data_IF_792465947228
#
_entry.id   IF_792465947228
#
_cell.length_a   1.000
_cell.length_b   1.000
_cell.length_c   1.000
_cell.angle_alpha   90.00
_cell.angle_beta   90.00
_cell.angle_gamma   90.00
#
_symmetry.space_group_name_H-M   'P 1'
#
loop_
_entity.id
_entity.type
_entity.pdbx_description
1 polymer ?
#
# COMPACT_ATOMS: atom_id res chain seq x y z
N UNK A 1 11.06 54.36 23.76
CA UNK A 1 10.45 54.62 21.99
C UNK A 1 11.05 54.25 21.10
N UNK A 2 13.05 54.25 21.15
CA UNK A 2 13.57 54.78 20.35
C UNK A 2 14.17 53.78 19.79
N UNK A 3 13.40 52.14 19.90
CA UNK A 3 13.77 51.13 19.57
C UNK A 3 12.73 50.93 18.11
N UNK A 4 11.74 51.25 18.59
CA UNK A 4 10.47 50.84 17.17
C UNK A 4 10.82 52.02 16.35
N UNK A 5 10.55 53.04 15.92
CA UNK A 5 11.31 54.71 15.73
C UNK A 5 12.49 54.06 14.41
N UNK A 6 13.49 53.41 15.21
CA UNK A 6 14.54 52.92 14.43
C UNK A 6 14.36 51.67 13.33
N UNK A 7 13.27 50.76 13.91
CA UNK A 7 12.94 49.97 13.21
C UNK A 7 11.56 50.39 11.97
N UNK A 8 10.84 51.54 11.95
CA UNK A 8 10.78 52.24 10.77
C UNK A 8 11.19 52.77 10.15
N UNK A 9 12.42 53.07 10.53
CA UNK A 9 13.10 54.06 9.74
C UNK A 9 14.20 53.20 8.49
N UNK A 10 14.26 51.95 9.00
CA UNK A 10 15.36 50.61 8.29
C UNK A 10 13.75 50.22 7.46
N UNK A 11 12.77 49.94 7.79
CA UNK A 11 11.73 49.33 6.85
C UNK A 11 10.90 50.56 5.71
N UNK A 12 11.54 52.12 5.90
CA UNK A 12 10.86 53.10 5.25
C UNK A 12 12.10 53.29 4.53
N UNK A 13 13.29 52.35 4.59
CA UNK A 13 13.98 53.03 3.38
C UNK A 13 13.77 52.32 2.07
N UNK A 14 13.25 53.44 0.83
CA UNK A 14 13.43 53.05 -0.24
C UNK A 14 13.77 51.89 -0.84
N UNK A 15 15.09 51.49 -0.71
CA UNK A 15 15.71 50.53 -0.58
C UNK A 15 15.20 48.64 -0.31
N UNK A 16 14.95 49.14 0.83
CA UNK A 16 14.01 47.51 1.22
C UNK A 16 12.68 48.00 0.92
N UNK A 17 11.81 48.64 0.80
CA UNK A 17 10.55 48.67 0.22
C UNK A 17 10.78 48.27 -1.13
N UNK A 18 11.60 48.49 -2.16
CA UNK A 18 11.57 48.15 -3.03
C UNK A 18 11.76 46.87 -3.61
N UNK A 19 13.32 46.51 -2.48
CA UNK A 19 13.14 44.79 -2.73
C UNK A 19 12.23 44.02 -1.95
N UNK A 20 11.35 44.29 -1.26
CA UNK A 20 10.31 43.82 -0.64
C UNK A 20 8.71 43.51 -1.68
N UNK A 21 8.88 45.00 -2.20
CA UNK A 21 7.61 44.64 -3.74
C UNK A 21 8.32 44.06 -4.77
N UNK A 22 9.16 44.52 -5.36
CA UNK A 22 10.16 43.53 -6.43
C UNK A 22 10.71 42.05 -5.54
N UNK A 23 10.34 41.68 -4.38
CA UNK A 23 10.50 40.18 -4.20
C UNK A 23 9.54 39.64 -5.09
N UNK A 24 9.52 39.40 -6.06
CA UNK A 24 9.19 38.23 -6.70
C UNK A 24 9.67 36.60 -6.47
N UNK A 25 8.65 35.83 -5.77
CA UNK A 25 9.54 34.40 -5.63
C UNK A 25 9.43 33.90 -7.35
N UNK A 26 10.82 33.29 -7.40
CA UNK A 26 10.56 32.92 -8.76
C UNK A 26 9.60 31.69 -9.08
N UNK A 27 8.68 31.76 -10.55
CA UNK A 27 7.25 30.84 -10.47
C UNK A 27 8.05 29.79 -10.74
N UNK A 28 9.30 29.24 -10.82
CA UNK A 28 9.69 27.96 -11.45
C UNK A 28 9.37 26.46 -10.85
N UNK A 29 8.68 27.04 -9.78
CA UNK A 29 7.78 25.55 -9.70
C UNK A 29 6.47 25.58 -9.92
N UNK A 30 5.66 25.98 -11.09
CA UNK A 30 4.58 26.47 -11.24
C UNK A 30 3.91 25.18 -11.88
N UNK A 31 4.67 23.61 -11.93
CA UNK A 31 3.85 22.42 -12.66
C UNK A 31 3.93 21.29 -11.23
N UNK A 32 2.79 21.13 -10.89
CA UNK A 32 3.06 20.09 -9.65
C UNK A 32 3.34 18.52 -10.58
N UNK A 33 4.59 18.54 -10.01
CA UNK A 33 5.33 17.10 -10.75
C UNK A 33 4.11 16.12 -10.42
N UNK A 34 3.93 14.91 -11.73
CA UNK A 34 3.00 13.89 -12.09
C UNK A 34 2.93 12.76 -10.30
N UNK A 35 4.05 12.96 -9.44
CA UNK A 35 4.05 12.21 -8.29
C UNK A 35 3.00 12.78 -7.48
N UNK A 36 2.61 14.48 -7.34
CA UNK A 36 2.22 15.26 -6.34
C UNK A 36 1.05 14.54 -6.14
N UNK A 37 0.58 14.18 -5.15
CA UNK A 37 -0.96 13.94 -4.13
C UNK A 37 -1.62 15.01 -4.31
N UNK A 38 -2.37 15.29 -5.34
CA UNK A 38 -3.01 16.62 -5.50
C UNK A 38 -4.77 15.82 -4.21
N UNK A 39 -5.50 17.09 -3.84
CA UNK A 39 -6.68 16.75 -3.17
C UNK A 39 -7.83 15.53 -3.82
N UNK A 40 -7.88 14.97 -3.62
CA UNK A 40 -9.16 13.62 -4.01
C UNK A 40 -10.06 14.09 -4.68
N UNK A 41 -10.56 14.08 -5.54
CA UNK A 41 -11.29 14.34 -6.52
C UNK A 41 -12.71 12.80 -6.82
N UNK A 42 -13.87 13.73 -6.60
CA UNK A 42 -15.12 12.65 -6.23
C UNK A 42 -15.63 13.28 -7.89
N UNK A 43 -16.36 11.27 -8.34
CA UNK A 43 -17.19 10.94 -8.93
C UNK A 43 -17.91 11.06 -8.27
N UNK A 44 -19.44 12.07 -8.29
CA UNK A 44 -20.49 10.96 -7.55
C UNK A 44 -21.41 9.99 -8.00
N UNK A 45 -21.74 9.93 -9.14
CA UNK A 45 -22.24 9.14 -9.60
C UNK A 45 -22.03 7.37 -9.50
N UNK A 46 -20.24 7.73 -9.27
CA UNK A 46 -19.90 6.13 -8.72
C UNK A 46 -20.38 5.79 -7.00
N UNK A 47 -20.80 6.90 -6.21
CA UNK A 47 -20.86 6.49 -5.22
C UNK A 47 -21.71 5.87 -4.78
N UNK A 48 -21.47 4.83 -3.54
CA UNK A 48 -22.82 3.94 -3.07
C UNK A 48 -23.19 4.58 -1.67
N UNK A 49 -22.52 5.12 -0.91
CA UNK A 49 -23.21 6.17 0.14
C UNK A 49 -22.45 5.26 1.24
N UNK A 50 -21.42 4.45 0.90
CA UNK A 50 -20.97 3.29 2.40
C UNK A 50 -20.32 4.03 3.64
N UNK A 51 -19.89 5.22 3.43
CA UNK A 51 -19.16 5.91 4.07
C UNK A 51 -17.96 5.56 4.67
N UNK A 52 -17.05 4.58 4.10
CA UNK A 52 -15.43 3.82 4.40
C UNK A 52 -14.34 4.99 4.13
N UNK A 53 -14.42 5.57 3.46
CA UNK A 53 -13.85 6.95 2.84
C UNK A 53 -13.43 7.73 4.56
N UNK A 54 -14.77 8.23 5.06
CA UNK A 54 -15.42 8.76 6.10
C UNK A 54 -14.23 8.15 7.31
N UNK A 55 -14.65 6.59 7.32
CA UNK A 55 -14.28 5.83 8.16
C UNK A 55 -12.66 5.73 8.97
N UNK A 56 -12.17 5.57 7.49
CA UNK A 56 -10.33 5.46 7.15
C UNK A 56 -10.04 6.65 7.24
N UNK A 57 -10.63 8.05 7.15
CA UNK A 57 -10.03 8.74 7.28
C UNK A 57 -8.92 9.52 8.25
N UNK A 58 -7.91 9.45 8.69
CA UNK A 58 -6.90 10.22 9.77
C UNK A 58 -6.96 11.05 10.27
N UNK A 59 -7.58 12.38 9.23
CA UNK A 59 -8.19 13.38 9.48
C UNK A 59 -9.43 13.91 10.12
N UNK A 60 -9.98 13.86 11.02
CA UNK A 60 -11.03 14.24 11.58
C UNK A 60 -11.35 15.20 11.07
N UNK A 61 -12.96 14.95 10.69
CA UNK A 61 -13.53 15.97 9.71
C UNK A 61 -13.36 16.32 8.84
N UNK A 62 -11.96 15.73 8.01
CA UNK A 62 -11.81 16.09 6.76
C UNK A 62 -12.47 15.49 5.63
N UNK A 63 -12.88 14.26 5.77
CA UNK A 63 -14.17 13.96 4.80
C UNK A 63 -15.82 13.98 5.11
N UNK A 64 -16.93 14.59 4.88
CA UNK A 64 -18.21 14.34 5.25
C UNK A 64 -18.90 13.86 3.92
N UNK A 65 -20.12 12.98 4.50
CA UNK A 65 -21.13 12.56 3.35
C UNK A 65 -22.33 13.78 3.37
N UNK A 66 -22.78 14.36 2.16
CA UNK A 66 -23.65 15.05 2.13
C UNK A 66 -24.62 14.49 1.20
N UNK A 67 -25.68 15.08 1.70
CA UNK A 67 -26.54 14.98 0.45
C UNK A 67 -27.08 15.61 -0.15
N UNK A 68 -27.42 15.65 -1.57
CA UNK A 68 -27.74 16.75 -2.50
C UNK A 68 -29.06 15.89 -2.69
N UNK A 69 -30.12 17.76 -2.99
CA UNK A 69 -31.33 17.12 -3.11
C UNK A 69 -31.61 16.67 -4.51
N UNK A 70 -31.03 17.07 -5.26
CA UNK A 70 -30.97 16.06 -7.02
C UNK A 70 -30.58 14.67 -7.04
N UNK A 71 -30.17 14.22 -5.95
CA UNK A 71 -29.32 12.90 -6.17
C UNK A 71 -29.71 12.49 -4.88
N UNK A 72 -30.29 10.81 -4.68
CA UNK A 72 -30.92 9.93 -3.65
C UNK A 72 -30.17 9.62 -2.67
N UNK A 73 -28.43 9.69 -3.34
CA UNK A 73 -27.67 9.06 -2.69
C UNK A 73 -26.59 10.21 -1.77
N UNK A 74 -26.29 9.81 -0.89
CA UNK A 74 -24.61 10.83 -0.19
C UNK A 74 -23.73 10.79 -0.61
N UNK A 75 -22.64 11.63 -1.05
CA UNK A 75 -21.07 11.45 -1.32
C UNK A 75 -20.83 11.99 -0.49
N UNK A 76 -19.20 12.28 -0.38
CA UNK A 76 -18.39 12.48 0.11
C UNK A 76 -17.85 13.80 -0.63
N UNK A 77 -17.95 14.88 0.50
CA UNK A 77 -17.18 16.48 0.08
C UNK A 77 -16.19 16.45 1.38
N UNK A 78 -14.68 16.54 0.41
CA UNK A 78 -13.41 16.76 1.02
C UNK A 78 -13.24 18.31 1.68
N UNK A 79 -12.59 18.57 2.82
CA UNK A 79 -12.54 19.77 3.46
C UNK A 79 -10.89 19.63 3.20
N UNK A 80 -10.60 20.77 1.95
CA UNK A 80 -8.78 20.55 1.76
C UNK A 80 -8.23 21.38 2.53
N UNK A 81 -8.72 22.39 3.68
CA UNK A 81 -7.59 22.58 4.82
C UNK A 81 -7.82 21.62 5.61
N UNK A 82 -8.48 20.44 5.60
CA UNK A 82 -8.20 19.46 6.52
C UNK A 82 -7.73 18.08 6.27
N UNK A 83 -7.35 18.39 4.73
CA UNK A 83 -6.85 17.12 4.46
C UNK A 83 -5.47 16.65 3.84
N UNK A 84 -4.86 15.36 4.77
CA UNK A 84 -3.30 15.48 4.81
C UNK A 84 -2.68 15.10 3.53
N UNK A 85 -3.80 14.55 2.80
CA UNK A 85 -3.77 14.35 1.18
C UNK A 85 -2.78 12.64 1.26
N UNK A 86 -3.32 12.05 2.10
CA UNK A 86 -2.73 10.76 2.56
C UNK A 86 -3.39 9.56 1.48
N UNK A 87 -4.33 9.48 0.78
CA UNK A 87 -4.93 8.99 0.19
C UNK A 87 -5.51 7.63 0.11
N UNK A 88 -5.51 7.73 1.53
CA UNK A 88 -6.18 6.56 2.15
C UNK A 88 -7.69 5.94 1.88
N UNK A 89 -8.86 7.53 1.15
CA UNK A 89 -9.97 7.19 0.85
C UNK A 89 -10.27 6.81 -0.31
N UNK A 90 -9.00 6.75 -1.22
CA UNK A 90 -9.10 5.96 -2.30
C UNK A 90 -8.68 4.75 -2.26
N UNK A 91 -8.13 4.17 -1.43
CA UNK A 91 -7.52 2.74 -1.23
C UNK A 91 -9.26 1.89 -0.69
N UNK A 92 -9.77 2.83 0.42
CA UNK A 92 -10.46 1.68 1.07
C UNK A 92 -11.94 1.79 0.24
N UNK A 93 -12.68 2.42 -0.77
CA UNK A 93 -12.63 3.11 -2.24
C UNK A 93 -13.45 1.18 -2.54
N UNK A 94 -14.50 1.01 -2.15
CA UNK A 94 -14.83 -0.24 -2.34
C UNK A 94 -15.28 -0.09 -4.16
N UNK A 95 -15.47 0.67 -4.87
CA UNK A 95 -16.45 0.72 -5.73
C UNK A 95 -15.32 0.80 -7.01
N UNK A 96 -16.05 0.04 -8.24
CA UNK A 96 -15.36 -0.16 -9.28
C UNK A 96 -15.70 -0.46 -10.40
N UNK A 97 -16.18 1.41 -11.16
CA UNK A 97 -14.39 1.94 -11.25
C UNK A 97 -14.60 2.79 -9.60
N UNK A 98 -13.43 3.52 -8.99
CA UNK A 98 -13.32 4.29 -7.60
C UNK A 98 -14.42 5.45 -7.84
N UNK A 99 -14.66 5.73 -7.06
CA UNK A 99 -15.43 7.21 -6.99
C UNK A 99 -14.51 8.03 -6.72
N UNK A 100 -13.44 8.38 -5.41
CA UNK A 100 -12.92 8.61 -5.37
C UNK A 100 -11.12 8.68 -6.40
N UNK A 101 -10.67 9.86 -7.00
CA UNK A 101 -8.99 9.80 -7.30
C UNK A 101 -8.45 10.34 -6.76
N UNK A 102 -7.25 10.19 -6.56
CA UNK A 102 -5.90 11.44 -6.24
C UNK A 102 -4.89 11.26 -7.06
N UNK A 103 -4.32 12.00 -8.10
CA UNK A 103 -2.79 12.01 -8.17
C UNK A 103 -2.46 10.74 -9.11
N UNK A 104 -1.17 10.35 -9.43
CA UNK A 104 -0.23 8.69 -9.18
C UNK A 104 0.06 8.53 -7.96
N UNK A 105 -1.22 7.63 -7.59
CA UNK A 105 -1.10 6.59 -6.35
C UNK A 105 -0.43 5.52 -7.08
N UNK A 106 0.68 5.49 -6.78
CA UNK A 106 1.91 4.30 -7.02
C UNK A 106 1.62 3.07 -6.53
N UNK A 107 0.19 2.60 -5.78
CA UNK A 107 0.32 1.69 -4.72
C UNK A 107 -1.19 1.17 -5.40
N UNK A 108 -1.46 1.44 -6.08
CA UNK A 108 -2.78 0.78 -7.25
C UNK A 108 -2.76 0.99 -8.75
N UNK A 109 -2.15 -0.03 -9.58
CA UNK A 109 -2.86 -0.51 -10.82
C UNK A 109 -3.83 -1.73 -10.46
N UNK A 110 -5.22 -1.44 -10.90
CA UNK A 110 -6.33 -2.09 -11.16
C UNK A 110 -6.11 -3.86 -10.51
N UNK A 111 -4.95 -3.88 -10.60
CA UNK A 111 -4.48 -5.48 -10.54
C UNK A 111 -4.01 -5.74 -9.22
N UNK A 112 -4.13 -4.93 -8.66
CA UNK A 112 -4.16 -5.08 -6.77
C UNK A 112 -5.33 -5.47 -6.06
N UNK A 113 -5.77 -7.12 -6.18
CA UNK A 113 -6.05 -7.53 -4.96
C UNK A 113 -5.23 -8.51 -4.53
N UNK A 114 -4.72 -8.51 -3.19
CA UNK A 114 -4.09 -9.48 -2.83
C UNK A 114 -4.15 -10.34 -2.03
N UNK A 115 -5.43 -11.14 -1.94
CA UNK A 115 -6.37 -11.98 -0.94
C UNK A 115 -6.89 -13.14 -1.84
N UNK A 116 -6.26 -13.96 -2.43
CA UNK A 116 -6.81 -15.42 -2.91
C UNK A 116 -8.37 -15.62 -1.78
N UNK A 117 -9.50 -15.61 -2.81
CA UNK A 117 -10.61 -16.34 -1.62
C UNK A 117 -11.48 -17.24 -1.85
N UNK A 118 -10.98 -18.58 -1.37
CA UNK A 118 -11.62 -19.73 -1.57
C UNK A 118 -13.48 -19.04 -1.03
N UNK A 119 -14.50 -19.50 -2.00
CA UNK A 119 -15.97 -19.36 -2.17
C UNK A 119 -16.18 -20.03 -1.09
N UNK A 120 -16.95 -19.95 0.13
CA UNK A 120 -17.81 -20.71 0.70
C UNK A 120 -19.57 -20.28 0.73
N UNK A 121 -20.12 -20.85 0.61
CA UNK A 121 -22.06 -20.75 0.25
C UNK A 121 -22.35 -21.14 2.07
N UNK A 122 -23.37 -19.99 2.18
CA UNK A 122 -23.65 -20.09 3.45
C UNK A 122 -24.93 -19.44 3.02
N UNK A 123 -25.65 -20.25 3.92
CA UNK A 123 -27.42 -20.20 4.01
C UNK A 123 -27.84 -19.10 4.77
N UNK A 124 -28.63 -17.97 5.01
CA UNK A 124 -29.50 -17.46 5.74
C UNK A 124 -30.67 -17.90 6.59
N UNK A 125 -30.94 -18.79 7.63
CA UNK A 125 -31.53 -19.65 7.50
C UNK A 125 -33.10 -18.17 8.20
N UNK A 126 -32.57 -16.93 8.34
CA UNK A 126 -34.12 -15.69 8.72
C UNK A 126 -34.88 -15.51 6.72
N UNK A 127 -33.78 -15.72 5.81
CA UNK A 127 -34.45 -15.43 4.75
C UNK A 127 -34.63 -16.89 3.64
N UNK A 128 -34.61 -17.63 4.55
CA UNK A 128 -35.02 -19.12 3.65
C UNK A 128 -36.09 -19.86 4.16
N UNK A 129 -36.61 -19.78 2.82
CA UNK A 129 -38.41 -20.14 2.84
C UNK A 129 -38.33 -22.01 3.13
N UNK A 130 -37.24 -22.64 2.95
CA UNK A 130 -37.44 -24.04 3.29
C UNK A 130 -37.66 -25.01 1.67
N UNK A 131 -37.50 -23.90 0.48
CA UNK A 131 -38.21 -24.70 -0.65
C UNK A 131 -37.12 -25.91 -1.02
N UNK A 132 -36.65 -26.14 -0.38
CA UNK A 132 -35.34 -27.74 -0.87
C UNK A 132 -34.88 -27.53 -1.95
N UNK A 133 -34.93 -26.53 -3.05
CA UNK A 133 -34.12 -26.79 -4.33
C UNK A 133 -33.04 -26.44 -4.48
N UNK A 134 -32.60 -25.87 -3.28
CA UNK A 134 -30.67 -26.04 -3.47
C UNK A 134 -30.19 -27.29 -3.38
N UNK A 135 -31.24 -27.88 -2.64
CA UNK A 135 -30.78 -29.45 -2.66
C UNK A 135 -30.40 -30.40 -4.04
N UNK A 136 -31.66 -30.44 -4.50
CA UNK A 136 -32.53 -30.54 -6.40
C UNK A 136 -30.76 -29.97 -6.77
N UNK A 137 -29.88 -29.16 -6.66
CA UNK A 137 -29.56 -28.68 -7.82
C UNK A 137 -28.03 -28.87 -7.52
N UNK A 138 -27.15 -29.58 -6.33
CA UNK A 138 -26.11 -30.12 -5.84
C UNK A 138 -26.28 -31.06 -6.21
N UNK A 139 -25.02 -31.38 -7.27
CA UNK A 139 -24.97 -32.12 -8.16
C UNK A 139 -24.16 -33.00 -6.84
N UNK A 140 -23.50 -32.73 -6.22
CA UNK A 140 -21.97 -33.31 -5.73
C UNK A 140 -23.08 -33.95 -3.73
N UNK A 141 -24.40 -33.64 -3.70
CA UNK A 141 -25.29 -33.73 -2.20
C UNK A 141 -24.62 -33.29 -1.16
N UNK A 142 -23.86 -31.75 -1.43
CA UNK A 142 -23.37 -31.29 -0.11
C UNK A 142 -24.40 -30.35 0.66
N UNK A 143 -25.87 -30.67 0.32
CA UNK A 143 -26.53 -29.68 0.57
C UNK A 143 -27.52 -30.87 1.02
N UNK A 144 -28.38 -30.64 2.60
CA UNK A 144 -28.81 -31.40 3.06
C UNK A 144 -30.03 -30.50 3.87
N UNK A 145 -31.11 -31.48 4.34
CA UNK A 145 -32.10 -30.86 5.46
C UNK A 145 -31.80 -31.63 6.63
N UNK A 146 -31.70 -31.04 7.83
CA UNK A 146 -31.82 -31.45 9.49
C UNK A 146 -32.54 -30.81 9.84
N UNK A 147 -33.65 -31.11 10.80
CA UNK A 147 -34.94 -30.44 11.87
C UNK A 147 -35.31 -29.08 11.41
N UNK A 148 -35.59 -29.06 10.08
CA UNK A 148 -36.35 -27.99 9.31
C UNK A 148 -35.07 -27.37 8.95
N UNK A 149 -34.06 -27.42 9.44
CA UNK A 149 -33.17 -26.03 8.63
C UNK A 149 -32.12 -26.89 7.66
N UNK A 150 -31.68 -25.80 6.27
CA UNK A 150 -31.12 -26.53 5.14
C UNK A 150 -29.58 -26.19 5.62
N UNK A 151 -28.71 -26.87 5.57
CA UNK A 151 -27.32 -27.07 5.88
C UNK A 151 -26.38 -27.44 4.54
N UNK A 152 -24.82 -26.59 4.40
CA UNK A 152 -24.21 -27.02 3.14
C UNK A 152 -22.96 -27.28 4.36
N UNK A 153 -22.63 -28.80 3.28
CA UNK A 153 -21.12 -29.78 3.75
C UNK A 153 -20.17 -29.28 3.10
N UNK A 154 -19.45 -28.03 3.66
CA UNK A 154 -18.46 -27.32 3.16
C UNK A 154 -17.46 -28.41 2.36
N UNK A 155 -17.51 -29.31 3.45
CA UNK A 155 -16.16 -31.07 2.97
C UNK A 155 -16.35 -31.43 1.62
N UNK A 156 -18.18 -31.31 1.16
CA UNK A 156 -17.99 -31.65 -0.32
C UNK A 156 -18.13 -30.95 -1.15
N UNK A 157 -18.64 -29.71 -0.53
CA UNK A 157 -18.88 -28.26 -1.08
C UNK A 157 -17.67 -28.22 -2.15
N UNK A 158 -18.37 -28.40 -3.72
CA UNK A 158 -17.14 -27.68 -4.84
C UNK A 158 -16.85 -26.57 -5.59
N UNK A 159 -17.93 -25.63 -4.39
CA UNK A 159 -18.41 -23.95 -5.02
C UNK A 159 -18.38 -23.36 -6.46
N UNK A 160 -19.33 -24.71 -6.74
CA UNK A 160 -19.81 -24.14 -8.62
C UNK A 160 -20.81 -23.35 -8.35
N UNK A 161 -21.29 -22.91 -7.35
CA UNK A 161 -22.45 -22.00 -7.27
C UNK A 161 -24.15 -21.54 -8.06
N UNK A 162 -23.97 -23.52 -8.18
CA UNK A 162 -25.63 -23.70 -8.48
C UNK A 162 -27.11 -23.45 -7.53
N UNK A 163 -26.39 -23.76 -6.33
CA UNK A 163 -27.37 -23.56 -5.29
C UNK A 163 -27.72 -21.37 -5.15
N UNK A 164 -26.97 -20.49 -5.37
CA UNK A 164 -27.11 -19.60 -5.58
C UNK A 164 -28.10 -19.25 -6.71
N UNK A 165 -27.68 -19.95 -7.77
CA UNK A 165 -28.52 -19.22 -9.07
C UNK A 165 -29.93 -19.54 -9.41
N UNK A 166 -30.26 -21.10 -8.36
CA UNK A 166 -31.35 -22.08 -8.30
C UNK A 166 -32.45 -21.15 -7.33
N UNK A 167 -31.60 -20.09 -5.89
CA UNK A 167 -32.47 -19.71 -5.09
C UNK A 167 -33.60 -18.83 -5.54
N UNK A 168 -35.29 -19.05 -5.19
CA UNK A 168 -36.00 -18.15 -5.40
C UNK A 168 -36.03 -16.57 -4.48
N UNK A 169 -35.33 -17.16 -3.37
CA UNK A 169 -35.15 -15.68 -2.36
C UNK A 169 -33.53 -15.07 -2.79
N UNK A 170 -33.55 -14.13 -3.07
CA UNK A 170 -32.46 -13.10 -3.66
C UNK A 170 -31.45 -13.12 -2.17
N UNK A 171 -30.33 -13.55 -2.14
CA UNK A 171 -29.97 -12.94 -0.33
C UNK A 171 -29.77 -14.53 0.53
N UNK A 172 -30.88 -15.28 0.08
CA UNK A 172 -30.80 -16.56 1.40
C UNK A 172 -29.56 -17.15 1.56
N UNK A 173 -28.88 -17.29 -0.01
CA UNK A 173 -27.70 -17.96 -0.23
C UNK A 173 -26.55 -16.88 -0.26
N UNK A 174 -25.70 -16.92 0.59
CA UNK A 174 -24.44 -15.95 0.31
C UNK A 174 -23.23 -16.43 0.33
N UNK A 175 -22.68 -16.06 -0.72
CA UNK A 175 -20.98 -15.95 -1.01
C UNK A 175 -20.49 -15.38 0.35
N UNK A 176 -19.36 -16.40 1.09
CA UNK A 176 -18.52 -16.08 1.87
C UNK A 176 -17.26 -16.41 1.51
N UNK A 177 -16.36 -15.49 1.57
CA UNK A 177 -14.57 -15.96 1.32
C UNK A 177 -14.09 -15.98 2.06
N UNK A 178 -13.53 -16.83 2.71
CA UNK A 178 -12.59 -17.57 3.44
C UNK A 178 -11.45 -18.15 2.98
N UNK A 179 -9.92 -18.13 3.48
CA UNK A 179 -9.05 -19.02 3.86
C UNK A 179 -7.96 -18.56 4.71
N UNK A 180 -7.07 -19.17 5.60
CA UNK A 180 -6.22 -19.34 5.77
C UNK A 180 -5.04 -18.23 5.79
N UNK A 181 -5.57 -17.12 6.83
CA UNK A 181 -4.53 -16.20 6.82
C UNK A 181 -3.47 -16.11 7.71
N UNK A 182 -3.49 -17.01 9.02
CA UNK A 182 -2.12 -17.09 9.41
C UNK A 182 -1.29 -17.83 9.22
N UNK A 183 -1.53 -19.16 8.18
CA UNK A 183 -0.77 -20.17 7.92
C UNK A 183 -0.01 -19.19 6.63
N UNK A 184 -0.80 -18.54 5.61
CA UNK A 184 -0.46 -17.82 4.50
C UNK A 184 0.39 -16.63 4.35
N UNK A 185 0.12 -15.93 5.80
CA UNK A 185 0.53 -14.74 6.52
C UNK A 185 2.52 -15.49 6.95
N UNK A 186 2.46 -16.73 7.31
CA UNK A 186 3.68 -16.95 7.97
C UNK A 186 4.43 -17.32 6.60
N UNK A 187 4.10 -17.95 5.48
CA UNK A 187 4.58 -17.76 4.85
C UNK A 187 5.09 -16.81 3.71
N UNK A 188 4.03 -15.74 3.79
CA UNK A 188 4.49 -14.53 3.51
C UNK A 188 6.13 -13.87 4.17
N UNK A 189 5.38 -13.70 5.48
CA UNK A 189 6.46 -13.43 5.92
C UNK A 189 8.08 -13.87 5.60
N UNK A 190 7.80 -15.15 5.86
CA UNK A 190 9.33 -15.61 5.64
C UNK A 190 9.80 -15.94 4.42
N UNK A 191 8.98 -15.58 3.31
CA UNK A 191 9.43 -14.94 1.72
C UNK A 191 9.41 -14.04 1.67
N UNK A 192 9.41 -13.12 2.26
CA UNK A 192 9.80 -11.57 1.90
C UNK A 192 11.02 -11.39 3.20
N UNK A 193 10.98 -11.67 4.23
CA UNK A 193 12.28 -11.94 5.40
C UNK A 193 13.45 -12.24 4.44
N UNK A 194 13.42 -13.72 3.83
CA UNK A 194 14.60 -14.30 3.27
C UNK A 194 15.31 -13.98 2.31
N UNK A 195 13.98 -12.79 1.21
CA UNK A 195 14.45 -11.63 0.11
C UNK A 195 15.26 -10.74 0.48
N UNK A 196 14.75 -10.16 1.81
CA UNK A 196 15.80 -9.22 2.50
C UNK A 196 16.44 -9.56 2.79
N UNK A 197 16.97 -10.04 3.38
CA UNK A 197 18.20 -11.24 3.83
C UNK A 197 18.84 -11.57 2.44
N UNK A 198 18.55 -11.77 1.51
CA UNK A 198 19.58 -12.05 0.78
C UNK A 198 19.91 -10.28 -0.49
N UNK A 199 18.76 -9.94 -0.44
CA UNK A 199 19.40 -8.41 -0.63
C UNK A 199 20.02 -7.58 -0.05
N UNK A 200 19.99 -7.21 1.44
CA UNK A 200 20.79 -6.87 2.88
C UNK A 200 22.33 -6.92 2.34
N UNK A 201 22.33 -8.51 2.09
CA UNK A 201 24.23 -8.86 2.50
C UNK A 201 24.28 -8.81 1.04
N UNK A 202 24.04 -8.01 -0.09
CA UNK A 202 24.55 -7.65 -1.40
C UNK A 202 24.49 -6.17 -1.51
N UNK A 203 23.79 -5.51 -0.36
CA UNK A 203 23.53 -4.11 -0.26
C UNK A 203 24.96 -3.52 -0.10
N UNK A 204 26.12 -3.64 0.34
CA UNK A 204 27.61 -3.28 0.15
C UNK A 204 27.89 -3.52 -1.20
N UNK A 205 27.88 -4.45 -2.03
CA UNK A 205 27.98 -4.25 -3.64
C UNK A 205 26.95 -3.35 -4.17
N UNK A 206 25.95 -3.26 -4.00
CA UNK A 206 25.33 -2.28 -4.45
C UNK A 206 25.88 -0.96 -4.36
N UNK A 207 26.29 -0.49 -3.15
CA UNK A 207 26.73 1.10 -2.52
C UNK A 207 27.98 1.03 -3.37
N UNK A 208 28.76 0.43 -3.78
CA UNK A 208 30.28 1.10 -4.19
C UNK A 208 30.03 1.17 -5.87
N UNK A 209 29.11 1.03 -6.17
CA UNK A 209 28.55 1.19 -7.88
C UNK A 209 28.19 2.53 -7.60
N UNK A 210 29.00 3.28 -9.15
CA UNK A 210 29.00 4.57 -8.98
C UNK A 210 27.23 5.24 -9.31
N UNK A 211 26.94 6.22 -9.07
CA UNK A 211 25.41 6.69 -8.85
C UNK A 211 24.79 7.10 -9.94
N UNK A 212 25.38 6.64 -10.99
CA UNK A 212 24.87 7.44 -12.55
C UNK A 212 24.53 6.55 -13.46
N UNK A 213 24.43 5.52 -13.38
CA UNK A 213 23.87 4.98 -15.14
C UNK A 213 22.37 4.49 -15.01
N UNK A 214 21.52 5.12 -15.14
CA UNK A 214 20.00 4.02 -15.47
C UNK A 214 19.82 3.12 -16.16
N UNK A 215 20.59 2.47 -17.10
CA UNK A 215 20.48 1.59 -17.45
C UNK A 215 21.06 -0.33 -16.87
N UNK A 216 21.97 0.38 -15.48
CA UNK A 216 22.50 -0.58 -14.89
C UNK A 216 21.62 -1.12 -13.93
N UNK A 217 20.78 -2.19 -14.53
CA UNK A 217 19.95 -2.98 -13.54
C UNK A 217 20.72 -4.22 -12.60
N UNK A 218 20.76 -4.16 -11.26
CA UNK A 218 21.38 -5.12 -10.72
C UNK A 218 20.22 -6.36 -10.98
N UNK A 219 20.66 -7.51 -10.70
CA UNK A 219 20.73 -8.70 -11.04
C UNK A 219 21.14 -9.88 -10.06
N UNK A 220 20.23 -10.23 -9.19
CA UNK A 220 20.52 -11.52 -8.01
C UNK A 220 19.72 -12.17 -8.78
N UNK A 221 20.43 -13.45 -8.38
CA UNK A 221 19.88 -14.60 -8.20
C UNK A 221 19.50 -15.67 -6.89
N UNK A 222 17.92 -15.80 -6.64
CA UNK A 222 18.24 -16.66 -5.22
C UNK A 222 17.39 -18.25 -5.56
N UNK A 223 17.65 -19.06 -5.20
CA UNK A 223 17.10 -20.88 -5.16
C UNK A 223 16.31 -20.53 -4.30
N UNK A 224 14.85 -21.22 -5.26
CA UNK A 224 13.47 -21.65 -4.40
C UNK A 224 13.71 -22.34 -3.55
N UNK A 225 14.56 -23.51 -3.56
CA UNK A 225 14.81 -24.28 -2.61
C UNK A 225 15.03 -24.21 -1.13
N UNK A 226 14.82 -22.82 -1.11
CA UNK A 226 15.25 -22.10 0.68
C UNK A 226 14.07 -21.72 1.16
N UNK A 227 13.36 -21.47 0.33
CA UNK A 227 12.05 -20.90 0.82
C UNK A 227 11.01 -22.28 1.16
N UNK A 228 11.65 -22.90 -0.43
CA UNK A 228 10.10 -24.52 -0.20
C UNK A 228 10.51 -24.94 0.78
N UNK A 229 11.41 -25.31 0.90
CA UNK A 229 11.60 -26.33 2.29
C UNK A 229 10.99 -26.13 3.42
N UNK A 230 11.00 -24.63 3.87
CA UNK A 230 10.40 -24.03 4.96
C UNK A 230 9.28 -23.72 5.26
N UNK A 231 8.70 -23.46 3.69
CA UNK A 231 7.11 -23.43 3.68
C UNK A 231 6.16 -24.48 3.85
N UNK A 232 7.30 -25.82 3.39
CA UNK A 232 6.42 -27.20 3.22
C UNK A 232 6.14 -27.70 5.00
N UNK A 233 7.07 -27.31 5.62
CA UNK A 233 6.83 -27.17 7.30
C UNK A 233 5.31 -26.59 7.34
N UNK A 234 5.58 -25.14 7.08
CA UNK A 234 4.46 -24.56 7.25
C UNK A 234 3.10 -24.91 7.17
N UNK A 235 3.05 -25.44 5.96
CA UNK A 235 1.86 -26.32 5.37
C UNK A 235 2.60 -27.53 4.28
N UNK A 236 2.00 -28.48 4.97
CA UNK A 236 2.39 -29.66 3.65
C UNK A 236 1.85 -30.09 2.73
N UNK A 237 1.67 -28.97 1.88
CA UNK A 237 0.81 -29.15 0.82
C UNK A 237 1.73 -28.30 -0.60
N UNK A 238 1.88 -29.43 -1.33
CA UNK A 238 3.67 -28.51 -2.29
C UNK A 238 2.70 -27.70 -3.17
N UNK A 239 1.78 -28.18 -3.79
CA UNK A 239 0.65 -27.44 -5.13
C UNK A 239 0.20 -26.06 -4.53
N UNK A 240 -0.08 -25.98 -3.44
CA UNK A 240 -0.52 -24.82 -3.05
C UNK A 240 0.27 -23.66 -2.13
N UNK A 241 1.41 -24.16 -1.85
CA UNK A 241 2.79 -23.18 -1.41
C UNK A 241 3.27 -22.73 -2.46
N UNK A 242 3.32 -23.82 -3.63
CA UNK A 242 3.80 -23.67 -4.97
C UNK A 242 3.08 -21.86 -5.47
N UNK A 243 2.04 -22.18 -5.46
CA UNK A 243 1.14 -21.25 -6.04
C UNK A 243 1.00 -20.42 -5.00
N UNK A 244 1.32 -19.87 -4.02
CA UNK A 244 0.87 -19.09 -2.75
C UNK A 244 2.20 -18.18 -3.12
N UNK A 245 3.78 -19.05 -3.37
CA UNK A 245 4.83 -18.25 -3.54
C UNK A 245 5.18 -17.46 -5.03
N UNK A 246 4.30 -18.05 -5.85
CA UNK A 246 4.43 -17.92 -7.07
C UNK A 246 3.64 -16.41 -7.26
N UNK A 247 2.32 -16.64 -7.00
CA UNK A 247 1.44 -15.18 -6.78
C UNK A 247 2.38 -14.27 -5.47
N UNK A 248 2.61 -14.65 -4.71
CA UNK A 248 3.69 -13.49 -4.21
C UNK A 248 4.17 -13.07 -4.77
N UNK A 249 5.58 -13.63 -5.30
CA UNK A 249 6.50 -13.67 -5.67
C UNK A 249 6.60 -12.23 -7.16
N UNK A 250 5.51 -12.62 -7.89
CA UNK A 250 5.17 -11.87 -8.88
C UNK A 250 4.78 -10.66 -8.89
N UNK A 251 4.30 -10.46 -7.96
CA UNK A 251 3.37 -9.15 -7.15
C UNK A 251 4.36 -8.80 -5.98
N UNK A 252 5.32 -9.27 -5.89
CA UNK A 252 6.34 -8.25 -4.34
C UNK A 252 7.15 -7.30 -5.01
N UNK A 253 7.04 -6.22 -4.66
CA UNK A 253 7.53 -5.45 -4.63
C UNK A 253 8.40 -4.75 -3.49
N UNK A 254 10.02 -5.09 -3.18
CA UNK A 254 9.96 -3.83 -1.79
C UNK A 254 11.17 -2.81 -1.72
N UNK A 255 10.93 -1.75 -1.14
CA UNK A 255 11.86 -0.68 -1.49
C UNK A 255 13.25 -1.46 -0.26
N UNK A 256 14.50 -1.01 -0.88
CA UNK A 256 15.10 -1.13 -0.19
C UNK A 256 16.41 0.23 -0.23
N UNK A 257 16.58 0.82 1.23
CA UNK A 257 17.24 1.69 1.64
C UNK A 257 18.66 1.43 1.87
N UNK A 258 19.67 1.67 0.92
CA UNK A 258 21.44 2.07 1.28
C UNK A 258 21.50 3.21 2.23
N UNK A 259 22.62 2.93 3.01
CA UNK A 259 22.84 4.03 3.45
C UNK A 259 24.13 4.66 3.20
N UNK A 260 24.70 5.98 3.05
CA UNK A 260 26.65 6.28 2.69
C UNK A 260 26.49 6.86 3.84
N UNK A 261 26.69 6.80 4.85
CA UNK A 261 27.81 7.66 5.58
C UNK A 261 28.77 8.84 5.25
N UNK A 262 29.41 8.50 4.53
CA UNK A 262 30.52 9.44 4.25
C UNK A 262 29.69 10.84 3.03
N UNK A 263 28.57 10.65 2.65
CA UNK A 263 27.77 12.04 2.53
C UNK A 263 27.32 12.89 3.89
N UNK A 264 27.23 12.35 4.58
CA UNK A 264 26.60 12.90 6.04
C UNK A 264 27.13 13.76 6.09
N UNK A 265 26.33 15.06 6.49
CA UNK A 265 26.85 16.32 6.91
C UNK A 265 26.28 16.59 8.21
N UNK A 266 25.54 15.34 8.76
CA UNK A 266 25.12 15.36 10.62
C UNK A 266 23.98 16.27 10.66
N UNK A 267 22.70 16.95 9.52
CA UNK A 267 21.87 17.64 9.76
C UNK A 267 20.71 17.24 10.59
N UNK A 268 20.68 16.13 10.89
CA UNK A 268 19.79 15.70 11.72
C UNK A 268 17.99 15.80 11.18
N UNK A 269 17.70 16.01 10.09
CA UNK A 269 16.50 16.09 9.48
C UNK A 269 16.14 14.77 9.74
N UNK A 270 16.47 13.66 8.72
CA UNK A 270 15.96 12.41 8.70
C UNK A 270 15.97 12.08 9.45
N UNK A 271 16.19 12.29 11.22
CA UNK A 271 15.80 11.61 12.22
C UNK A 271 14.29 12.44 12.86
N UNK A 272 14.19 13.43 13.05
CA UNK A 272 13.04 13.98 13.35
C UNK A 272 11.70 13.24 12.46
N UNK A 273 12.05 13.32 11.06
CA UNK A 273 11.02 13.14 10.27
C UNK A 273 10.89 11.25 10.47
N UNK A 274 11.45 10.49 10.71
CA UNK A 274 11.47 8.90 11.49
C UNK A 274 10.00 8.89 11.71
N UNK A 275 9.00 8.22 11.58
CA UNK A 275 7.91 7.66 11.57
C UNK A 275 8.04 6.43 13.30
N UNK A 276 9.44 5.69 12.57
CA UNK A 276 9.30 4.69 13.96
C UNK A 276 11.09 5.02 14.48
N UNK A 277 11.52 5.93 14.63
CA UNK A 277 12.19 6.36 15.42
C UNK A 277 13.59 5.59 14.68
N UNK A 278 14.10 4.59 13.43
CA UNK A 278 15.01 3.79 13.24
C UNK A 278 16.50 4.64 12.98
N UNK A 279 16.68 5.91 13.14
CA UNK A 279 17.68 6.39 12.74
C UNK A 279 18.14 7.02 13.88
N UNK A 280 19.24 6.87 14.69
CA UNK A 280 19.96 7.60 15.80
C UNK A 280 21.11 8.85 15.18
N UNK A 281 21.46 9.47 16.06
CA UNK A 281 22.60 10.19 15.95
C UNK A 281 23.85 10.04 16.27
N UNK A 282 24.94 9.53 15.60
CA UNK A 282 26.39 9.13 16.16
C UNK A 282 26.92 10.26 16.78
N UNK A 283 27.33 10.75 18.68
CA UNK A 283 27.78 12.26 18.66
C UNK A 283 29.39 12.15 17.91
N UNK A 284 30.21 10.64 18.23
CA UNK A 284 31.84 10.53 18.17
C UNK A 284 32.15 10.54 16.33
N UNK A 285 31.24 10.25 15.69
CA UNK A 285 31.20 10.13 14.34
C UNK A 285 31.02 11.27 13.70
N UNK A 286 29.86 12.10 14.33
CA UNK A 286 28.97 13.21 13.64
C UNK A 286 28.55 12.90 12.34
N UNK A 287 27.41 11.84 12.44
CA UNK A 287 26.88 11.28 11.25
C UNK A 287 25.69 10.74 11.89
N UNK A 288 24.45 9.95 10.83
CA UNK A 288 23.16 9.68 11.45
C UNK A 288 23.41 8.24 10.82
N UNK A 289 23.23 7.37 11.79
CA UNK A 289 23.12 5.83 11.81
C UNK A 289 21.88 5.19 11.38
N UNK A 290 21.62 4.43 11.12
CA UNK A 290 20.30 3.12 10.66
C UNK A 290 20.36 2.19 10.84
N UNK A 291 19.05 1.79 11.94
CA UNK A 291 18.88 0.65 12.40
C UNK A 291 18.15 -0.13 11.40
N UNK A 292 18.31 -1.25 10.31
CA UNK A 292 17.58 -1.58 9.85
C UNK A 292 16.37 -2.67 10.21
N UNK A 293 16.60 -3.19 11.00
CA UNK A 293 15.50 -3.95 11.93
C UNK A 293 14.27 -3.06 12.15
N UNK A 294 14.35 -2.02 12.78
CA UNK A 294 13.35 -1.01 12.86
C UNK A 294 12.43 0.03 11.53
N UNK A 295 13.41 -0.32 10.80
CA UNK A 295 12.97 0.31 9.07
C UNK A 295 11.93 0.29 8.77
N UNK A 296 10.83 0.93 8.19
CA UNK A 296 9.55 0.32 7.96
C UNK A 296 9.96 0.85 6.23
N UNK A 297 11.15 1.17 5.84
CA UNK A 297 11.33 1.25 4.38
C UNK A 297 10.39 2.07 3.63
N UNK A 298 10.23 3.17 3.92
CA UNK A 298 8.81 4.31 3.51
C UNK A 298 9.57 5.16 3.28
N UNK A 299 10.88 5.19 3.06
CA UNK A 299 11.30 6.26 2.33
C UNK A 299 11.01 7.73 2.51
N UNK A 300 10.99 7.99 3.90
CA UNK A 300 10.85 9.50 4.18
C UNK A 300 12.35 9.98 4.53
N UNK A 301 13.04 9.38 4.86
CA UNK A 301 14.77 9.96 5.36
C UNK A 301 15.30 10.09 3.62
N UNK A 302 14.82 9.55 2.55
CA UNK A 302 15.66 9.58 1.33
C UNK A 302 14.97 11.22 0.75
N UNK A 303 13.18 11.53 0.87
CA UNK A 303 13.15 12.97 0.29
C UNK A 303 13.42 14.31 1.53
N UNK A 304 13.71 13.35 2.29
CA UNK A 304 13.86 14.65 3.73
C UNK A 304 15.66 14.76 3.24
N UNK A 305 16.99 14.07 3.03
CA UNK A 305 18.13 14.21 2.83
C UNK A 305 18.45 15.22 1.70
N UNK A 306 19.22 16.37 2.32
CA UNK A 306 19.43 17.09 1.28
C UNK A 306 20.70 16.54 -0.30
N UNK A 307 21.59 15.94 1.12
CA UNK A 307 22.67 15.44 0.63
C UNK A 307 23.10 13.86 0.15
N UNK A 308 21.78 13.61 -0.24
CA UNK A 308 21.75 11.52 -0.50
C UNK A 308 22.45 10.59 0.09
N UNK A 309 22.52 10.36 1.34
CA UNK A 309 22.93 9.64 2.16
C UNK A 309 22.42 8.64 2.39
N UNK A 310 20.73 8.57 2.14
CA UNK A 310 20.37 7.03 1.77
C UNK A 310 20.22 7.26 0.17
N UNK A 311 20.23 6.02 0.17
CA UNK A 311 19.77 5.33 -1.78
C UNK A 311 18.50 4.84 -2.01
N UNK A 312 17.80 5.11 -2.03
CA UNK A 312 16.30 4.08 -2.57
C UNK A 312 16.37 3.31 -3.86
N UNK A 313 16.20 1.66 -4.21
CA UNK A 313 16.04 0.67 -4.79
C UNK A 313 14.94 0.26 -4.55
N UNK A 314 14.12 -0.05 -5.43
CA UNK A 314 13.16 -1.11 -5.60
C UNK A 314 13.44 -2.37 -6.54
N UNK A 315 13.24 -3.27 -5.42
CA UNK A 315 13.30 -4.58 -6.03
C UNK A 315 12.11 -5.43 -6.74
N UNK A 316 12.22 -6.11 -7.43
CA UNK A 316 11.60 -6.68 -7.91
C UNK A 316 11.50 -8.37 -7.78
N UNK A 317 10.87 -8.80 -8.09
CA UNK A 317 11.23 -10.07 -8.19
C UNK A 317 10.26 -10.84 -9.34
N UNK A 318 10.81 -12.11 -10.31
CA UNK A 318 10.41 -13.13 -11.02
C UNK A 318 10.54 -14.73 -10.78
N UNK A 319 9.56 -15.23 -11.12
CA UNK A 319 9.98 -16.66 -10.46
C UNK A 319 10.75 -17.18 -12.08
N UNK A 320 11.17 -17.64 -12.06
CA UNK A 320 11.81 -18.76 -13.62
C UNK A 320 13.02 -20.05 -13.19
N UNK A 321 12.22 -21.05 -13.60
CA UNK A 321 13.14 -22.53 -13.61
C UNK A 321 13.59 -22.58 -12.03
N UNK A 322 12.58 -22.54 -11.27
CA UNK A 322 13.29 -22.74 -10.18
C UNK A 322 13.87 -21.88 -9.22
N UNK A 323 14.34 -20.70 -9.52
CA UNK A 323 14.63 -19.22 -9.26
C UNK A 323 14.48 -18.06 -9.23
N UNK A 324 14.28 -17.35 -8.27
CA UNK A 324 13.62 -16.03 -8.15
C UNK A 324 15.08 -14.81 -8.84
N UNK A 325 14.65 -14.47 -9.74
CA UNK A 325 15.23 -13.74 -10.07
C UNK A 325 15.21 -12.21 -9.43
N UNK A 326 15.91 -11.53 -9.09
CA UNK A 326 15.53 -10.26 -7.80
C UNK A 326 16.51 -9.07 -9.32
N UNK A 327 15.54 -8.14 -9.19
CA UNK A 327 15.99 -6.85 -10.20
C UNK A 327 15.99 -5.78 -9.22
N UNK A 328 17.29 -5.10 -8.96
CA UNK A 328 16.82 -4.00 -8.40
C UNK A 328 17.13 -3.01 -9.42
N UNK A 329 16.42 -1.90 -9.18
CA UNK A 329 16.10 -0.42 -10.13
C UNK A 329 16.03 0.70 -9.03
N UNK A 330 17.44 1.79 -9.63
CA UNK A 330 17.64 2.67 -8.46
C UNK A 330 16.39 3.48 -8.85
N UNK A 331 16.00 4.39 -7.37
CA UNK A 331 14.89 4.58 -8.06
C UNK A 331 14.83 6.50 -7.99
N UNK A 332 15.18 6.89 -9.17
CA UNK A 332 15.38 7.84 -9.58
C UNK A 332 14.61 9.44 -9.13
N UNK A 333 15.71 10.10 -8.08
CA UNK A 333 15.61 11.79 -8.27
C UNK A 333 16.22 12.58 -9.48
N UNK A 334 15.10 12.28 -10.46
CA UNK A 334 15.91 13.92 -11.00
C UNK A 334 15.81 14.77 -9.75
N UNK A 335 16.98 16.18 -9.84
CA UNK A 335 16.52 17.15 -10.02
C UNK A 335 16.34 18.14 -10.88
#
# INVERSE_FOLDING_TARGET
MSSVIWYIYEFARKKWIKRFLDAKTDPEIAESPSRFRDFPQVQKELCISCGACVASCPSPGAIKLVRDDEMEMAYPVINESACIRCGFCVEVCPTEPKTLKTGENYLIKEEYRILPQETLYVIDDYLCIRCEKCIDACKVGAISSKDNIITIDQSKCVSCGDCIKTCPIKGAIKEVFITNIDEQKEIINLLVKSLEEAINLEVERVRKLPDYDPEKLIKLEFPLSKIMERALEILPDEEKVTKIVENITDRLKINVITWDEEKCKGCRLCIDECPTGALTYNEEKGVTERDPDKCLRCSICYQTCPFGVPGLYTARFLLRDGRILITLKPSQIRG
#
